data_IF_871019224089
#
_entry.id   IF_871019224089
#
_cell.length_a   1.000
_cell.length_b   1.000
_cell.length_c   1.000
_cell.angle_alpha   90.00
_cell.angle_beta   90.00
_cell.angle_gamma   90.00
#
_symmetry.space_group_name_H-M   'P 1'
#
loop_
_entity.id
_entity.type
_entity.pdbx_description
1 polymer ?
#
# COMPACT_ATOMS: atom_id res chain seq x y z
N UNK A 1 -2.48 -3.50 1.46
CA UNK A 1 -2.52 -3.16 0.32
C UNK A 1 -3.56 -2.36 -0.33
N UNK A 2 -4.41 -2.99 -0.69
CA UNK A 2 -5.81 -2.41 -1.22
C UNK A 2 -6.85 -2.34 0.00
N UNK A 3 -7.36 -3.48 0.64
CA UNK A 3 -8.57 -3.64 1.62
C UNK A 3 -7.76 -2.28 2.57
N UNK A 4 -6.81 -2.27 2.97
CA UNK A 4 -6.58 -1.24 4.25
C UNK A 4 -6.38 0.25 3.88
N UNK A 5 -6.33 0.36 2.52
CA UNK A 5 -7.32 1.59 1.97
C UNK A 5 -8.63 2.17 1.68
N UNK A 6 -9.24 1.33 1.45
CA UNK A 6 -10.97 1.14 1.87
C UNK A 6 -11.19 1.28 2.99
N UNK A 7 -10.79 0.83 3.84
CA UNK A 7 -11.07 1.03 5.70
C UNK A 7 -10.05 2.15 6.24
N UNK A 8 -9.13 2.68 5.72
CA UNK A 8 -8.44 4.12 6.28
C UNK A 8 -9.76 5.10 5.71
N UNK A 9 -10.19 5.03 4.80
CA UNK A 9 -11.39 6.22 4.08
C UNK A 9 -12.65 6.09 5.57
N UNK A 10 -12.87 4.69 5.38
CA UNK A 10 -14.32 4.53 6.33
C UNK A 10 -13.96 5.08 7.31
N UNK A 11 -12.81 4.76 7.66
CA UNK A 11 -12.54 5.52 9.48
C UNK A 11 -12.18 6.84 9.01
N UNK A 12 -11.82 7.46 8.03
CA UNK A 12 -11.51 8.69 8.37
C UNK A 12 -12.62 9.77 8.10
N UNK A 13 -14.09 8.98 7.48
CA UNK A 13 -15.26 9.40 7.50
C UNK A 13 -15.91 9.55 8.76
N UNK A 14 -15.57 8.17 9.53
CA UNK A 14 -16.16 7.89 10.81
C UNK A 14 -15.55 9.08 11.78
N UNK A 15 -14.42 9.17 11.47
CA UNK A 15 -13.64 10.34 12.10
C UNK A 15 -14.46 11.64 12.42
N UNK A 16 -15.06 12.13 10.75
CA UNK A 16 -15.33 13.10 10.38
C UNK A 16 -16.91 13.24 10.54
N UNK A 17 -17.36 12.40 11.05
CA UNK A 17 -19.01 11.89 11.40
C UNK A 17 -19.51 12.52 13.15
N UNK A 18 -17.93 11.96 13.88
CA UNK A 18 -18.33 12.54 15.22
C UNK A 18 -17.49 13.31 15.20
N UNK A 19 -16.85 14.32 14.67
CA UNK A 19 -16.17 15.77 14.70
C UNK A 19 -17.48 16.50 14.37
N UNK A 20 -18.14 16.27 13.80
CA UNK A 20 -19.17 16.89 13.44
C UNK A 20 -20.16 16.89 13.87
N UNK A 21 -20.61 15.94 14.98
CA UNK A 21 -21.83 15.77 15.79
C UNK A 21 -21.29 16.28 17.12
N UNK A 22 -20.10 16.40 17.32
CA UNK A 22 -19.61 16.86 18.49
C UNK A 22 -19.67 18.26 19.07
N UNK A 23 -19.66 19.09 17.47
CA UNK A 23 -20.20 20.49 17.57
C UNK A 23 -21.44 20.81 17.83
N UNK A 24 -22.46 20.01 17.60
CA UNK A 24 -23.90 20.18 17.74
C UNK A 24 -24.37 19.88 18.90
N UNK A 25 -25.65 20.50 19.68
CA UNK A 25 -26.39 20.40 20.37
C UNK A 25 -27.42 18.97 20.48
N UNK A 26 -26.62 17.95 20.28
CA UNK A 26 -27.28 16.49 20.37
C UNK A 26 -28.26 16.38 21.55
N UNK A 27 -29.78 15.69 20.76
CA UNK A 27 -31.03 14.73 21.08
C UNK A 27 -30.41 13.09 21.70
N UNK A 28 -31.69 12.54 23.01
CA UNK A 28 -31.43 11.44 23.07
C UNK A 28 -30.36 10.42 22.12
N UNK A 29 -31.47 10.89 20.72
CA UNK A 29 -31.26 9.51 19.91
C UNK A 29 -29.92 9.85 19.08
N UNK A 30 -29.65 11.15 18.90
CA UNK A 30 -28.17 11.62 18.10
C UNK A 30 -26.90 11.46 18.78
N UNK A 31 -27.30 11.75 20.14
CA UNK A 31 -26.40 10.88 21.09
C UNK A 31 -25.85 9.42 21.07
N UNK A 32 -27.00 8.77 21.22
CA UNK A 32 -26.91 7.46 20.75
C UNK A 32 -26.09 6.94 19.58
N UNK A 33 -26.32 7.62 18.34
CA UNK A 33 -25.81 7.25 16.96
C UNK A 33 -24.21 8.17 16.82
N UNK A 34 -24.09 8.94 17.55
CA UNK A 34 -22.20 9.47 18.10
C UNK A 34 -21.47 8.43 19.04
N UNK A 35 -22.62 7.82 19.44
CA UNK A 35 -21.70 6.65 20.72
C UNK A 35 -21.43 5.37 19.38
N UNK A 36 -22.58 5.22 18.74
CA UNK A 36 -21.87 3.71 17.96
C UNK A 36 -21.04 4.24 17.20
N UNK A 37 -20.54 5.62 16.49
CA UNK A 37 -19.55 5.98 15.80
C UNK A 37 -18.36 5.29 16.29
N UNK A 38 -17.96 6.30 17.71
CA UNK A 38 -17.08 6.08 18.29
C UNK A 38 -16.61 4.57 19.01
N UNK A 39 -17.72 3.93 19.10
CA UNK A 39 -17.81 2.53 19.32
C UNK A 39 -16.83 1.75 18.23
N UNK A 40 -16.96 2.15 16.83
CA UNK A 40 -16.67 1.54 15.81
C UNK A 40 -15.22 2.09 15.38
N UNK A 41 -14.98 3.11 15.79
CA UNK A 41 -13.48 4.05 16.25
C UNK A 41 -12.56 3.36 17.18
N UNK A 42 -13.42 3.26 18.33
CA UNK A 42 -12.13 2.34 19.52
C UNK A 42 -12.73 1.93 20.43
N UNK A 43 -12.13 0.96 21.52
CA UNK A 43 -12.82 0.23 22.33
C UNK A 43 -12.06 0.23 23.49
N UNK A 44 -12.96 0.27 24.28
CA UNK A 44 -12.24 0.72 25.93
C UNK A 44 -11.95 -0.84 26.81
N UNK A 45 -10.57 -1.38 26.66
CA UNK A 45 -10.27 -2.78 27.50
C UNK A 45 -10.21 -2.27 29.30
N UNK A 46 -11.01 -3.28 29.82
CA UNK A 46 -11.42 -2.90 30.88
C UNK A 46 -10.45 -3.63 31.80
N UNK A 47 -9.42 -4.92 31.31
CA UNK A 47 -8.46 -5.68 31.82
C UNK A 47 -7.36 -4.25 31.96
N UNK A 48 -6.64 -3.98 30.66
CA UNK A 48 -5.75 -3.26 30.56
C UNK A 48 -6.32 -1.36 30.97
N UNK A 49 -6.96 -1.27 31.12
CA UNK A 49 -7.50 -0.02 31.31
C UNK A 49 -7.34 0.96 30.13
N UNK A 50 -6.73 0.61 28.76
CA UNK A 50 -6.71 1.41 27.70
C UNK A 50 -7.50 1.18 26.75
N UNK A 51 -7.63 2.24 25.63
CA UNK A 51 -8.19 2.68 24.60
C UNK A 51 -7.85 2.21 23.29
N UNK A 52 -8.23 0.74 22.94
CA UNK A 52 -7.61 0.56 21.69
C UNK A 52 -8.59 0.92 20.31
N UNK A 53 -7.53 1.34 19.43
CA UNK A 53 -8.26 1.78 18.40
C UNK A 53 -8.55 0.52 17.52
N UNK A 54 -9.50 0.58 16.36
CA UNK A 54 -10.09 -0.82 16.09
C UNK A 54 -9.57 -0.47 14.53
N UNK A 55 -8.47 0.33 13.72
CA UNK A 55 -7.49 0.08 12.92
C UNK A 55 -6.26 0.22 12.87
N UNK A 56 -5.23 -0.61 13.30
CA UNK A 56 -3.79 -0.40 13.26
C UNK A 56 -3.67 -0.38 12.00
N UNK A 57 -2.74 0.38 11.18
CA UNK A 57 -2.44 0.78 9.75
C UNK A 57 -0.70 0.07 10.30
N UNK A 58 -0.78 -0.90 9.10
CA UNK A 58 0.06 -1.95 9.11
C UNK A 58 2.17 -0.75 8.40
N UNK A 59 2.07 0.40 7.77
CA UNK A 59 3.03 1.38 7.75
C UNK A 59 3.45 1.69 9.22
N UNK A 60 4.22 1.76 9.88
CA UNK A 60 5.15 2.46 10.89
C UNK A 60 4.56 4.02 11.09
N UNK A 61 5.59 4.38 9.82
CA UNK A 61 5.25 5.91 9.52
C UNK A 61 3.72 6.84 9.28
N UNK A 62 3.06 6.01 9.47
CA UNK A 62 1.63 6.40 9.36
C UNK A 62 0.67 5.98 10.05
N UNK A 63 1.00 4.86 11.32
CA UNK A 63 0.68 4.19 12.36
C UNK A 63 0.03 5.44 13.14
N UNK A 64 0.96 5.67 13.33
CA UNK A 64 0.80 6.91 14.80
C UNK A 64 -0.14 8.14 14.53
N UNK A 65 -0.28 8.40 13.53
CA UNK A 65 -1.18 9.59 12.91
C UNK A 65 -2.70 9.23 12.96
N UNK A 66 -2.94 8.40 12.50
CA UNK A 66 -4.29 7.54 12.37
C UNK A 66 -4.88 7.29 13.84
N UNK A 67 -4.57 6.96 14.71
CA UNK A 67 -3.72 6.54 16.05
C UNK A 67 -4.43 7.76 16.86
N UNK A 68 -3.75 9.18 16.45
CA UNK A 68 -3.62 10.05 16.85
C UNK A 68 -5.13 10.64 16.56
N UNK A 69 -5.70 10.80 15.51
CA UNK A 69 -6.56 11.61 14.91
C UNK A 69 -7.92 10.65 15.41
N UNK A 70 -8.01 9.78 15.61
CA UNK A 70 -8.98 8.77 16.30
C UNK A 70 -9.23 9.39 18.04
N UNK A 71 -7.85 9.10 18.35
CA UNK A 71 -7.95 9.43 20.23
C UNK A 71 -7.92 10.92 20.04
N UNK A 72 -8.04 11.96 19.27
CA UNK A 72 -8.21 13.42 18.87
C UNK A 72 -7.24 13.99 19.75
N UNK A 73 -5.80 13.37 19.63
CA UNK A 73 -4.31 14.01 19.50
C UNK A 73 -3.85 14.60 19.33
N UNK A 74 -3.05 15.79 19.17
CA UNK A 74 -1.74 16.43 18.23
C UNK A 74 -1.15 15.61 18.23
N UNK A 75 -0.69 15.47 16.40
CA UNK A 75 0.24 14.22 15.82
C UNK A 75 1.57 15.17 15.71
N UNK A 76 2.35 14.95 16.13
CA UNK A 76 3.97 15.65 16.43
C UNK A 76 4.53 14.64 15.87
N UNK A 77 4.54 13.91 14.81
CA UNK A 77 5.77 13.07 13.90
C UNK A 77 5.76 13.79 12.86
N UNK A 78 6.76 12.99 12.37
CA UNK A 78 6.86 13.01 10.59
C UNK A 78 6.04 13.10 9.94
N UNK A 79 5.71 14.29 9.68
CA UNK A 79 4.98 13.78 7.92
C UNK A 79 5.07 13.18 6.72
N UNK A 80 4.85 11.72 6.14
CA UNK A 80 5.01 10.77 5.41
C UNK A 80 4.46 12.16 4.60
N UNK A 81 4.17 11.31 3.02
CA UNK A 81 3.43 11.50 1.46
C UNK A 81 2.10 10.93 1.94
N UNK A 82 2.29 9.91 2.78
CA UNK A 82 0.63 9.60 3.09
C UNK A 82 0.13 9.76 4.33
N UNK A 83 0.61 10.47 4.75
CA UNK A 83 0.09 11.47 6.27
C UNK A 83 -0.85 12.16 5.68
N UNK A 84 0.13 13.04 5.09
CA UNK A 84 -0.77 14.61 3.99
C UNK A 84 -2.13 13.66 3.07
N UNK A 85 -1.83 12.81 2.45
CA UNK A 85 -3.04 12.11 1.65
C UNK A 85 -4.04 11.98 2.76
N UNK A 86 -3.94 11.15 4.14
CA UNK A 86 -4.84 10.67 4.31
C UNK A 86 -5.43 12.80 5.69
N UNK A 87 -4.62 13.25 5.52
CA UNK A 87 -4.90 14.97 6.31
C UNK A 87 -5.71 15.41 5.41
N UNK A 88 -5.44 15.52 4.01
CA UNK A 88 -5.99 16.14 3.00
C UNK A 88 -7.61 15.23 2.30
N UNK A 89 -7.54 13.84 2.76
CA UNK A 89 -8.91 13.35 2.21
C UNK A 89 -9.64 13.75 3.78
N UNK A 90 -9.22 13.42 4.86
CA UNK A 90 -9.76 14.23 5.98
C UNK A 90 -10.88 15.10 5.74
N UNK A 91 -9.61 16.43 5.38
CA UNK A 91 -10.47 17.60 4.98
C UNK A 91 -11.01 17.64 4.08
N UNK A 92 -11.00 16.92 3.00
CA UNK A 92 -12.06 16.91 1.88
C UNK A 92 -13.70 16.50 2.29
N UNK A 93 -13.33 15.38 2.82
CA UNK A 93 -15.23 14.70 3.46
C UNK A 93 -15.45 15.61 4.47
N UNK A 94 -14.45 15.89 5.73
CA UNK A 94 -15.04 17.35 6.78
C UNK A 94 -15.76 18.45 5.92
N UNK A 95 -14.79 19.15 4.87
CA UNK A 95 -15.66 20.14 4.10
C UNK A 95 -17.23 20.17 3.05
N UNK A 96 -17.16 18.66 2.61
CA UNK A 96 -18.20 18.29 1.65
C UNK A 96 -19.44 18.10 2.66
N UNK A 97 -19.21 17.45 4.15
CA UNK A 97 -19.94 17.67 4.52
C UNK A 97 -20.07 18.46 5.66
N UNK A 98 -19.76 19.07 5.66
CA UNK A 98 -20.14 20.77 6.30
C UNK A 98 -20.89 21.81 5.20
N UNK A 99 -21.20 21.37 4.04
CA UNK A 99 -21.66 22.17 3.10
C UNK A 99 -23.26 21.65 2.68
N UNK A 100 -23.43 19.99 3.84
CA UNK A 100 -24.69 19.81 4.14
C UNK A 100 -26.23 20.38 5.25
N UNK A 101 -27.13 20.80 4.94
CA UNK A 101 -28.34 21.79 5.08
C UNK A 101 -28.17 21.35 6.76
N UNK A 102 -27.91 20.16 7.23
CA UNK A 102 -28.47 19.90 8.77
C UNK A 102 -27.95 18.90 9.35
N UNK A 103 -28.53 18.78 10.54
CA UNK A 103 -27.28 17.75 11.41
C UNK A 103 -28.13 15.83 11.09
N UNK A 104 -29.40 16.18 10.86
CA UNK A 104 -30.46 14.94 10.32
C UNK A 104 -30.00 14.59 9.65
N UNK A 105 -29.69 15.06 7.97
CA UNK A 105 -28.83 14.87 6.84
C UNK A 105 -27.72 13.87 7.17
N UNK A 106 -26.97 14.52 8.10
CA UNK A 106 -25.74 13.91 8.47
C UNK A 106 -26.22 12.66 8.83
N UNK A 107 -26.75 12.37 10.19
CA UNK A 107 -27.38 11.01 10.67
C UNK A 107 -27.77 10.38 9.59
N UNK A 108 -29.12 10.89 9.05
CA UNK A 108 -29.18 9.83 7.62
C UNK A 108 -28.08 9.21 6.62
N UNK A 109 -26.95 10.29 6.85
CA UNK A 109 -26.39 9.42 6.05
C UNK A 109 -25.31 8.52 6.74
N UNK A 110 -24.84 9.08 7.83
CA UNK A 110 -24.32 8.10 8.84
C UNK A 110 -24.78 6.85 8.68
N UNK A 111 -26.12 6.89 8.96
CA UNK A 111 -27.12 5.86 9.12
C UNK A 111 -27.20 4.78 8.23
N UNK A 112 -27.28 5.37 6.71
CA UNK A 112 -26.92 4.81 5.69
C UNK A 112 -25.82 3.76 5.59
N UNK A 113 -24.43 4.47 5.76
CA UNK A 113 -23.52 3.92 5.34
C UNK A 113 -23.41 2.70 6.66
N UNK A 114 -23.58 2.88 8.13
CA UNK A 114 -23.77 1.89 8.91
C UNK A 114 -24.05 0.88 8.64
N UNK A 115 -25.40 0.97 7.80
CA UNK A 115 -26.33 -0.31 7.62
C UNK A 115 -26.35 -1.03 6.62
N UNK A 116 -25.90 -0.37 5.75
CA UNK A 116 -25.96 -0.93 3.81
C UNK A 116 -24.55 -0.39 3.42
N UNK A 117 -23.77 -0.80 4.50
CA UNK A 117 -22.32 -1.02 3.52
C UNK A 117 -22.02 -2.39 3.72
N UNK A 118 -21.70 -3.34 3.16
CA UNK A 118 -21.02 -4.86 3.04
C UNK A 118 -19.87 -4.87 3.16
N UNK A 119 -19.53 -5.96 4.03
CA UNK A 119 -18.06 -5.87 4.13
C UNK A 119 -18.00 -7.63 3.74
N UNK A 120 -17.24 -7.48 3.13
CA UNK A 120 -16.75 -9.35 1.93
C UNK A 120 -15.54 -9.97 2.64
N UNK A 121 -15.38 -10.46 4.10
CA UNK A 121 -13.93 -10.78 4.05
C UNK A 121 -13.93 -12.29 3.51
N UNK A 122 -12.48 -12.38 2.65
CA UNK A 122 -12.55 -13.14 2.12
C UNK A 122 -11.37 -14.32 3.32
N UNK A 123 -11.20 -15.56 3.60
CA UNK A 123 -10.07 -16.12 3.89
C UNK A 123 -9.43 -16.88 3.16
N UNK A 124 -8.11 -16.85 2.67
CA UNK A 124 -7.53 -18.02 2.49
C UNK A 124 -6.88 -19.39 3.09
N UNK A 125 -6.85 -19.92 3.17
CA UNK A 125 -6.03 -21.09 3.39
C UNK A 125 -4.16 -21.07 3.26
N UNK A 126 -3.91 -20.67 2.22
CA UNK A 126 -2.86 -20.08 1.32
C UNK A 126 -2.52 -18.91 1.19
N UNK A 127 -1.66 -18.57 0.97
CA UNK A 127 -1.01 -17.41 0.89
C UNK A 127 -1.11 -16.83 -0.97
N UNK A 128 -1.28 -17.81 -1.69
CA UNK A 128 -1.22 -17.90 -3.57
C UNK A 128 -1.94 -18.00 -3.61
N UNK A 129 -3.42 -18.97 -2.94
CA UNK A 129 -4.73 -18.69 -3.19
C UNK A 129 -5.02 -17.26 -3.30
N UNK A 130 -4.53 -16.47 -1.95
CA UNK A 130 -5.50 -15.40 -1.67
C UNK A 130 -4.74 -14.37 -2.74
N UNK A 131 -3.43 -14.27 -3.17
CA UNK A 131 -3.05 -13.35 -3.72
C UNK A 131 -3.35 -13.89 -5.16
N UNK A 132 -4.38 -14.97 -5.96
CA UNK A 132 -5.30 -15.16 -7.17
C UNK A 132 -6.42 -14.58 -6.96
N UNK A 133 -6.86 -14.25 -5.55
CA UNK A 133 -8.31 -14.22 -5.56
C UNK A 133 -8.06 -12.04 -5.62
N UNK A 134 -7.04 -11.96 -4.66
CA UNK A 134 -6.55 -10.64 -4.75
C UNK A 134 -6.31 -10.26 -6.19
N UNK A 135 -5.51 -10.52 -6.88
CA UNK A 135 -5.37 -9.89 -8.15
C UNK A 135 -7.03 -10.01 -9.34
N UNK A 136 -7.71 -11.00 -8.92
CA UNK A 136 -8.68 -11.10 -9.71
C UNK A 136 -9.57 -10.59 -9.07
N UNK A 137 -9.90 -9.50 -8.50
CA UNK A 137 -10.64 -8.55 -7.96
C UNK A 137 -10.20 -7.22 -8.23
N UNK A 138 -9.24 -6.77 -8.12
CA UNK A 138 -8.17 -5.15 -8.57
C UNK A 138 -7.90 -5.52 -10.13
N UNK A 139 -8.23 -6.90 -10.29
CA UNK A 139 -8.56 -6.38 -12.35
C UNK A 139 -9.29 -5.20 -12.71
N UNK A 140 -10.50 -5.10 -11.84
CA UNK A 140 -11.75 -3.98 -12.11
C UNK A 140 -10.80 -2.23 -11.77
N UNK A 141 -9.64 -2.54 -10.97
CA UNK A 141 -9.55 -0.96 -10.64
C UNK A 141 -8.10 -0.93 -10.99
N UNK A 142 -7.03 -0.32 -10.59
CA UNK A 142 -5.80 -0.10 -10.49
C UNK A 142 -4.80 -1.62 -10.25
N UNK A 143 -5.18 -2.13 -11.05
CA UNK A 143 -4.34 -3.54 -10.50
C UNK A 143 -2.32 -3.38 -9.52
N UNK A 144 -2.40 -4.30 -9.01
CA UNK A 144 -1.01 -4.77 -8.24
C UNK A 144 -0.50 -5.23 -9.49
N UNK A 145 0.95 -4.45 -10.06
CA UNK A 145 1.77 -4.98 -11.19
C UNK A 145 2.41 -6.26 -10.30
N UNK A 146 3.08 -7.06 -11.51
CA UNK A 146 3.88 -8.46 -10.77
C UNK A 146 5.55 -7.87 -10.05
N UNK A 147 5.25 -6.63 -10.05
CA UNK A 147 6.81 -5.75 -9.30
C UNK A 147 6.12 -5.92 -7.63
N UNK A 148 4.95 -5.39 -7.35
CA UNK A 148 4.00 -5.32 -6.21
C UNK A 148 3.83 -6.94 -5.89
N UNK A 149 3.42 -7.85 -5.79
CA UNK A 149 3.61 -9.18 -5.86
C UNK A 149 4.48 -9.57 -5.51
N UNK A 150 6.01 -9.59 -6.28
CA UNK A 150 7.19 -9.86 -5.84
C UNK A 150 7.64 -9.63 -4.59
N UNK A 151 7.09 -8.42 -4.39
CA UNK A 151 7.35 -7.70 -2.74
C UNK A 151 6.55 -8.01 -1.80
N UNK A 152 5.43 -8.12 -2.07
CA UNK A 152 4.44 -9.14 -1.27
C UNK A 152 5.26 -10.62 -1.02
N UNK A 153 5.32 -11.00 -2.03
CA UNK A 153 6.47 -12.39 -1.54
C UNK A 153 7.27 -12.43 -0.95
N UNK A 154 8.44 -11.97 -1.16
CA UNK A 154 9.60 -11.51 -0.27
C UNK A 154 9.20 -11.73 1.23
N UNK A 155 8.47 -10.56 1.58
CA UNK A 155 7.56 -9.87 3.03
C UNK A 155 7.21 -11.12 3.60
N UNK A 156 6.52 -12.09 2.63
CA UNK A 156 5.45 -13.55 3.44
C UNK A 156 6.63 -14.43 3.44
N UNK A 157 7.42 -14.59 2.81
CA UNK A 157 9.16 -15.23 3.35
C UNK A 157 10.08 -14.93 4.37
N UNK A 158 10.25 -14.35 4.24
CA UNK A 158 11.21 -13.29 5.16
C UNK A 158 10.64 -12.97 6.82
N UNK A 159 11.82 -13.20 8.00
CA UNK A 159 11.32 -13.24 9.53
C UNK A 159 11.02 -11.89 9.60
N UNK A 160 10.10 -11.37 10.63
CA UNK A 160 9.91 -10.35 10.77
C UNK A 160 11.23 -9.07 11.41
N UNK A 161 11.86 -9.76 11.82
CA UNK A 161 13.58 -9.30 11.72
C UNK A 161 14.30 -8.41 10.89
N UNK A 162 13.70 -9.17 9.61
CA UNK A 162 14.37 -8.67 8.54
C UNK A 162 13.77 -7.95 7.38
N UNK A 163 12.55 -7.38 7.95
CA UNK A 163 11.23 -6.70 7.50
C UNK A 163 12.08 -5.45 6.84
N UNK A 164 12.67 -4.74 8.23
CA UNK A 164 12.81 -3.26 7.87
C UNK A 164 14.50 -3.36 6.65
N UNK A 165 14.91 -4.69 6.67
CA UNK A 165 16.34 -4.60 5.45
C UNK A 165 15.50 -4.86 4.37
N UNK A 166 14.26 -5.69 4.04
CA UNK A 166 13.07 -5.82 2.80
C UNK A 166 12.93 -4.66 2.45
N UNK A 167 12.07 -4.04 3.19
CA UNK A 167 11.63 -2.65 2.89
C UNK A 167 12.75 -1.67 2.82
N UNK A 168 14.04 -1.19 3.17
CA UNK A 168 14.88 -0.27 2.76
C UNK A 168 15.50 -0.82 1.13
N UNK A 169 15.84 -2.11 1.13
CA UNK A 169 16.26 -2.74 -0.43
C UNK A 169 15.09 -2.61 -1.33
N UNK A 170 13.76 -2.45 -1.10
CA UNK A 170 12.90 -2.40 -2.13
C UNK A 170 12.57 -0.77 -2.10
N UNK A 171 12.97 -0.10 -1.10
CA UNK A 171 12.94 1.86 -1.55
C UNK A 171 13.83 1.59 -2.62
N UNK A 172 15.20 1.33 -2.39
CA UNK A 172 16.60 1.28 -3.35
C UNK A 172 15.79 0.89 -5.31
N UNK A 173 15.56 -0.28 -4.84
CA UNK A 173 15.02 -0.57 -6.33
C UNK A 173 14.04 0.15 -6.95
N UNK A 174 13.09 0.80 -6.15
CA UNK A 174 12.11 2.00 -6.54
C UNK A 174 12.77 3.05 -6.90
N UNK A 175 13.84 3.79 -6.43
CA UNK A 175 14.50 4.92 -7.01
C UNK A 175 15.44 4.33 -8.01
N UNK A 176 16.03 3.47 -7.77
CA UNK A 176 16.90 3.17 -8.77
C UNK A 176 16.32 3.19 -10.67
N UNK A 177 14.63 2.72 -10.14
CA UNK A 177 13.98 2.78 -11.40
C UNK A 177 13.23 4.47 -12.28
N UNK A 178 13.01 5.29 -11.02
CA UNK A 178 12.64 6.38 -10.80
C UNK A 178 14.09 7.20 -11.66
N UNK A 179 15.36 6.69 -11.06
CA UNK A 179 16.58 7.33 -12.16
C UNK A 179 16.35 6.86 -13.45
N UNK A 180 16.10 6.04 -13.87
CA UNK A 180 16.02 5.80 -15.22
C UNK A 180 14.58 6.26 -15.82
N UNK A 181 12.84 6.67 -15.49
CA UNK A 181 11.69 7.16 -15.90
C UNK A 181 11.32 6.00 -16.37
N UNK A 182 11.42 4.39 -15.59
CA UNK A 182 11.21 3.40 -15.63
C UNK A 182 9.95 3.28 -14.42
N UNK A 183 9.89 4.02 -13.62
CA UNK A 183 9.29 3.59 -12.38
C UNK A 183 7.67 3.84 -12.92
N UNK A 184 7.27 3.89 -13.57
CA UNK A 184 5.55 3.49 -14.58
C UNK A 184 5.41 2.67 -15.20
N UNK A 185 6.87 1.95 -15.71
CA UNK A 185 6.50 0.17 -16.15
C UNK A 185 7.82 -1.08 -15.65
N UNK A 186 7.63 -0.85 -14.61
CA UNK A 186 8.41 -1.55 -13.68
C UNK A 186 8.48 -2.92 -14.33
N UNK A 187 7.73 -3.87 -14.34
CA UNK A 187 7.37 -4.79 -15.43
C UNK A 187 8.28 -5.30 -16.28
N UNK A 188 8.84 -4.20 -17.14
CA UNK A 188 9.84 -4.42 -18.15
C UNK A 188 11.21 -4.41 -17.37
N UNK A 189 11.81 -4.19 -16.61
CA UNK A 189 12.95 -4.36 -15.61
C UNK A 189 12.43 -5.82 -15.22
N UNK A 190 11.45 -5.95 -14.40
CA UNK A 190 11.35 -7.36 -13.78
C UNK A 190 11.93 -8.48 -14.82
N UNK A 191 10.87 -8.34 -15.95
CA UNK A 191 11.07 -9.46 -17.06
C UNK A 191 12.39 -9.64 -17.68
N UNK A 192 13.33 -8.21 -18.06
CA UNK A 192 14.26 -8.57 -18.38
C UNK A 192 15.42 -9.20 -17.64
N UNK A 193 15.17 -8.74 -15.82
CA UNK A 193 16.00 -9.53 -14.95
C UNK A 193 15.59 -11.14 -15.12
N UNK A 194 14.77 -11.41 -14.83
CA UNK A 194 14.27 -12.89 -14.86
C UNK A 194 15.01 -13.44 -15.96
N UNK A 195 14.92 -13.15 -17.38
CA UNK A 195 15.48 -13.72 -18.47
C UNK A 195 16.65 -13.79 -18.69
N UNK A 196 17.51 -12.48 -17.79
CA UNK A 196 18.84 -12.59 -17.88
C UNK A 196 19.54 -13.65 -17.20
N UNK A 197 18.90 -13.83 -15.81
CA UNK A 197 18.78 -14.69 -14.98
C UNK A 197 18.63 -16.15 -14.77
N UNK A 198 17.40 -16.29 -14.86
CA UNK A 198 16.96 -17.51 -14.66
C UNK A 198 15.92 -18.36 -15.97
N UNK A 199 15.29 -17.51 -16.50
CA UNK A 199 14.53 -18.17 -17.08
C UNK A 199 15.24 -17.92 -19.09
N UNK A 200 14.92 -19.21 -19.39
CA UNK A 200 15.77 -19.06 -20.89
C UNK A 200 13.86 -19.79 -21.81
N UNK A 201 13.64 -18.53 -22.35
CA UNK A 201 12.42 -17.78 -23.51
C UNK A 201 12.05 -16.76 -22.97
N UNK A 202 10.65 -16.53 -23.63
CA UNK A 202 10.13 -14.98 -24.04
C UNK A 202 9.58 -15.35 -22.51
N UNK A 203 9.81 -14.36 -21.41
CA UNK A 203 8.60 -14.55 -20.30
C UNK A 203 7.88 -13.28 -20.84
N UNK A 204 6.55 -13.61 -20.69
CA UNK A 204 5.18 -12.25 -20.85
C UNK A 204 4.70 -11.66 -19.53
N UNK A 205 4.49 -10.95 -19.84
CA UNK A 205 4.21 -9.96 -18.30
C UNK A 205 3.60 -10.53 -17.60
N UNK A 206 2.15 -10.57 -18.05
CA UNK A 206 1.12 -11.73 -17.06
C UNK A 206 1.22 -13.12 -16.45
N UNK A 207 2.37 -13.49 -16.99
CA UNK A 207 3.47 -14.87 -16.66
C UNK A 207 4.86 -15.02 -16.12
N UNK A 208 5.37 -13.67 -15.42
CA UNK A 208 6.57 -13.38 -14.48
C UNK A 208 5.65 -14.06 -13.33
N UNK A 209 4.71 -13.40 -12.67
CA UNK A 209 4.68 -14.41 -11.52
C UNK A 209 3.80 -15.58 -11.03
N UNK A 210 3.22 -16.21 -11.96
CA UNK A 210 3.22 -17.48 -12.21
C UNK A 210 4.11 -17.90 -12.40
N UNK A 211 5.31 -17.87 -12.59
CA UNK A 211 6.60 -18.22 -13.24
C UNK A 211 7.75 -18.43 -12.23
N UNK A 212 7.50 -17.12 -11.30
CA UNK A 212 7.97 -17.06 -10.02
C UNK A 212 7.65 -18.12 -8.90
N UNK A 213 6.26 -18.40 -8.80
CA UNK A 213 5.88 -19.23 -7.91
C UNK A 213 5.53 -20.62 -8.51
N UNK A 214 5.99 -20.96 -9.81
CA UNK A 214 6.32 -22.55 -10.19
C UNK A 214 7.23 -22.95 -9.35
N UNK A 215 7.55 -24.04 -9.18
CA UNK A 215 8.54 -25.19 -8.93
C UNK A 215 10.14 -24.89 -9.70
N UNK A 216 9.48 -24.10 -10.75
CA UNK A 216 11.08 -23.64 -11.53
C UNK A 216 11.23 -22.35 -10.96
N UNK A 217 10.59 -21.67 -10.80
CA UNK A 217 10.71 -20.22 -10.41
C UNK A 217 11.52 -20.29 -8.69
N UNK A 218 10.94 -21.09 -8.05
CA UNK A 218 11.43 -21.55 -6.26
C UNK A 218 12.58 -21.94 -6.40
N UNK A 219 13.14 -22.85 -7.21
CA UNK A 219 14.66 -23.14 -7.21
C UNK A 219 15.15 -22.46 -7.91
N UNK A 220 15.25 -21.36 -9.08
CA UNK A 220 16.03 -20.80 -9.48
C UNK A 220 16.14 -19.75 -8.73
N UNK A 221 15.21 -19.20 -8.28
CA UNK A 221 15.49 -17.47 -7.33
C UNK A 221 15.78 -17.63 -5.72
N UNK A 222 15.40 -19.01 -5.31
CA UNK A 222 15.68 -19.60 -3.97
C UNK A 222 14.58 -18.16 -3.19
N UNK A 223 13.44 -17.80 -3.33
CA UNK A 223 13.38 -16.82 -2.71
C UNK A 223 12.31 -17.12 -1.11
N UNK A 224 12.26 -18.21 -1.07
CA UNK A 224 11.50 -18.86 0.48
C UNK A 224 12.48 -19.26 1.01
N UNK A 225 14.11 -19.91 1.02
CA UNK A 225 14.78 -19.95 1.41
C UNK A 225 15.71 -18.52 2.17
N UNK A 226 15.94 -17.58 1.26
CA UNK A 226 17.03 -16.99 0.90
C UNK A 226 16.02 -15.44 0.31
N UNK A 227 15.04 -15.18 1.05
CA UNK A 227 14.72 -13.64 0.28
C UNK A 227 15.35 -12.56 0.16
N UNK A 228 16.26 -12.09 1.13
CA UNK A 228 17.03 -10.75 1.22
C UNK A 228 17.81 -11.28 0.48
N UNK A 229 18.47 -12.37 -0.01
CA UNK A 229 19.27 -12.21 -1.10
C UNK A 229 18.65 -12.24 -1.91
N UNK A 230 18.03 -12.55 -2.35
CA UNK A 230 16.72 -12.22 -3.67
C UNK A 230 16.64 -11.36 -4.00
N UNK A 231 16.06 -10.15 -3.05
CA UNK A 231 15.86 -8.75 -2.96
C UNK A 231 17.15 -8.15 -3.03
N UNK A 232 18.13 -8.14 -2.95
CA UNK A 232 19.56 -7.92 -3.19
C UNK A 232 20.20 -8.04 -4.25
N UNK A 233 19.43 -8.47 -4.87
CA UNK A 233 19.85 -9.69 -6.48
C UNK A 233 18.95 -8.46 -7.34
N UNK A 234 17.54 -8.29 -7.22
CA UNK A 234 17.24 -7.72 -8.18
C UNK A 234 17.36 -6.06 -7.79
N UNK A 235 17.92 -5.71 -6.63
CA UNK A 235 18.38 -4.46 -6.58
C UNK A 235 19.66 -3.93 -6.85
N UNK A 236 20.33 -4.91 -6.89
CA UNK A 236 21.93 -5.24 -8.09
C UNK A 236 21.88 -4.60 -9.34
N UNK A 237 20.70 -5.70 -10.20
CA UNK A 237 20.34 -5.68 -11.14
C UNK A 237 19.28 -4.50 -11.58
N UNK A 238 18.32 -3.79 -10.94
CA UNK A 238 17.88 -2.34 -10.71
C UNK A 238 18.78 -1.40 -11.18
N UNK A 239 20.12 -1.68 -10.28
CA UNK A 239 20.70 -0.08 -10.56
C UNK A 239 21.25 -0.42 -12.00
N UNK A 240 21.71 -1.56 -12.26
CA UNK A 240 22.51 -1.84 -13.74
C UNK A 240 21.65 -1.56 -14.77
N UNK A 241 20.27 -1.97 -14.52
CA UNK A 241 19.34 -1.54 -15.78
C UNK A 241 19.30 -0.23 -15.85
N UNK A 242 19.02 0.81 -14.80
CA UNK A 242 18.94 2.19 -14.78
C UNK A 242 20.36 2.83 -15.66
N UNK A 243 21.52 2.32 -15.10
CA UNK A 243 22.61 2.73 -15.58
C UNK A 243 22.54 2.28 -17.44
N UNK A 244 22.40 1.17 -17.51
CA UNK A 244 22.18 0.88 -19.08
C UNK A 244 20.84 1.95 -19.86
N UNK A 245 19.71 2.08 -19.76
CA UNK A 245 19.47 2.59 -19.91
C UNK A 245 18.94 3.95 -20.04
N UNK A 246 19.75 4.45 -19.20
CA UNK A 246 20.35 6.17 -19.13
C UNK A 246 20.98 6.14 -20.19
N UNK A 247 22.40 5.50 -20.30
CA UNK A 247 23.53 5.09 -21.22
C UNK A 247 22.83 5.20 -22.81
N UNK A 248 21.34 4.53 -22.82
CA UNK A 248 21.35 4.19 -24.38
C UNK A 248 20.35 5.54 -24.18
N UNK A 249 19.72 6.44 -23.78
CA UNK A 249 18.85 7.49 -24.23
C UNK A 249 19.38 8.36 -24.25
N UNK A 250 20.98 9.09 -23.80
CA UNK A 250 21.39 10.24 -23.39
C UNK A 250 22.35 10.75 -25.20
N UNK A 251 21.35 10.99 -25.89
CA UNK A 251 21.93 11.53 -27.12
C UNK A 251 22.71 12.90 -27.03
N UNK A 252 23.25 12.94 -25.92
CA UNK A 252 23.65 14.01 -25.72
C UNK A 252 25.27 13.81 -25.28
N UNK A 253 25.97 14.30 -26.47
CA UNK A 253 27.76 13.86 -26.17
C UNK A 253 28.29 14.44 -25.46
N UNK A 254 28.78 13.79 -24.12
CA UNK A 254 29.79 14.63 -23.39
C UNK A 254 29.74 13.75 -22.43
N UNK A 255 29.10 12.54 -21.49
CA UNK A 255 28.94 12.29 -19.90
C UNK A 255 29.22 10.84 -20.28
N UNK A 256 29.69 10.70 -18.71
CA UNK A 256 29.66 8.94 -18.22
C UNK A 256 29.69 8.17 -18.74
N UNK A 257 29.35 7.51 -19.61
CA UNK A 257 29.40 5.99 -20.12
C UNK A 257 29.78 6.07 -21.93
N UNK A 258 31.51 6.37 -22.17
CA UNK A 258 31.71 6.64 -23.82
C UNK A 258 31.37 5.26 -24.56
N UNK A 259 31.62 3.87 -23.88
CA UNK A 259 31.58 2.88 -24.88
C UNK A 259 29.76 2.44 -24.98
N UNK A 260 28.86 3.33 -24.78
CA UNK A 260 27.72 2.47 -25.26
C UNK A 260 26.75 3.78 -25.45
N UNK A 261 27.25 5.17 -25.23
CA UNK A 261 26.09 6.32 -26.08
C UNK A 261 26.29 5.49 -27.74
N UNK A 262 25.15 5.69 -28.39
CA UNK A 262 25.06 5.33 -29.53
C UNK A 262 24.46 3.62 -30.26
N UNK A 263 24.54 2.74 -28.90
CA UNK A 263 23.39 1.67 -29.29
C UNK A 263 22.38 2.15 -29.15
N UNK A 264 21.26 2.82 -29.86
CA UNK A 264 20.40 3.24 -29.89
C UNK A 264 19.26 2.12 -30.16
N UNK A 265 17.79 2.39 -30.04
CA UNK A 265 16.79 2.02 -30.08
C UNK A 265 16.09 1.58 -31.24
#
# INVERSE_FOLDING_TARGET
MDGQQRLTTIMLSLCVFRDLLKKETLNSAQKNYLQIIENLLYNFDIESGETRVRLELQYEESHDYLTALIQEQPYNGVRSPSIERMQDAYTKILRHFQLYAGIDELIDFAKYCLTKIELVVIESQDLSSALKIFETINQRGAGLNAMDLVKNLLFSNTKESDFAKIKDIWREIIQNLQECSEDQKPLRFLRYFLSARYYNGILREDDIYKWIISSEGKQATQYEKHPVDFAKEIRCMSKRYSELVNATELQRDGCLYPHVTNIGF
#
